data_IF_723663244952
#
_entry.id   IF_723663244952
#
_cell.length_a   1.000
_cell.length_b   1.000
_cell.length_c   1.000
_cell.angle_alpha   90.00
_cell.angle_beta   90.00
_cell.angle_gamma   90.00
#
_symmetry.space_group_name_H-M   'P 1'
#
loop_
_entity.id
_entity.type
_entity.pdbx_description
1 polymer ?
#
# COMPACT_ATOMS: atom_id res chain seq x y z
N UNK A 1 -7.83 -10.80 15.78
CA UNK A 1 -9.58 -10.13 16.04
C UNK A 1 -9.36 -8.75 16.62
N UNK A 2 -10.36 -8.05 16.15
CA UNK A 2 -10.95 -6.66 16.58
C UNK A 2 -12.45 -7.04 17.09
N UNK A 3 -12.87 -6.40 17.96
CA UNK A 3 -14.60 -6.59 18.61
C UNK A 3 -15.27 -4.95 18.69
N UNK A 4 -16.49 -4.87 18.08
CA UNK A 4 -17.42 -3.67 18.54
C UNK A 4 -18.18 -3.94 19.61
N UNK A 5 -18.25 -3.49 20.83
CA UNK A 5 -19.29 -3.60 21.74
C UNK A 5 -20.36 -2.87 22.04
N UNK A 6 -21.49 -3.07 23.06
CA UNK A 6 -22.56 -2.26 22.96
C UNK A 6 -22.52 -1.72 24.36
N UNK A 7 -23.05 -0.69 25.16
CA UNK A 7 -22.45 -0.51 26.65
C UNK A 7 -23.21 -1.50 27.79
N UNK A 8 -23.31 -2.31 27.45
CA UNK A 8 -23.66 -3.81 27.81
C UNK A 8 -22.98 -4.70 28.04
N UNK A 9 -21.70 -4.65 26.89
CA UNK A 9 -20.82 -5.23 26.80
C UNK A 9 -21.15 -6.54 25.66
N UNK A 10 -22.27 -6.58 25.62
CA UNK A 10 -22.75 -7.41 24.18
C UNK A 10 -21.70 -7.33 22.94
N UNK A 11 -21.04 -8.40 22.23
CA UNK A 11 -20.48 -8.65 21.10
C UNK A 11 -21.68 -8.14 20.11
N UNK A 12 -21.70 -6.63 19.24
CA UNK A 12 -22.32 -6.30 17.77
C UNK A 12 -21.22 -6.66 16.74
N UNK A 13 -19.82 -6.60 16.22
CA UNK A 13 -19.15 -7.05 15.43
C UNK A 13 -17.74 -7.11 15.98
N UNK A 14 -17.76 -8.89 15.35
CA UNK A 14 -16.31 -9.36 14.83
C UNK A 14 -15.68 -9.26 13.92
N UNK A 15 -14.24 -8.60 13.57
CA UNK A 15 -13.60 -8.66 12.66
C UNK A 15 -12.61 -9.41 12.72
N UNK A 16 -12.01 -10.16 11.28
CA UNK A 16 -10.69 -10.87 11.49
C UNK A 16 -10.22 -10.11 10.38
N UNK A 17 -8.49 -9.62 10.47
CA UNK A 17 -7.76 -9.25 9.41
C UNK A 17 -6.03 -10.30 9.10
N UNK A 18 -6.28 -9.79 7.84
CA UNK A 18 -5.13 -10.57 7.06
C UNK A 18 -4.25 -9.69 6.50
N UNK A 19 -2.80 -9.60 6.69
CA UNK A 19 -2.17 -8.79 6.20
C UNK A 19 -2.45 -7.49 5.96
N UNK A 20 -2.81 -6.71 7.06
CA UNK A 20 -3.39 -5.49 7.21
C UNK A 20 -4.78 -5.23 6.72
N UNK A 21 -5.71 -6.22 6.32
CA UNK A 21 -6.52 -5.98 5.59
C UNK A 21 -8.05 -6.63 6.54
N UNK A 22 -9.14 -6.49 6.15
CA UNK A 22 -10.34 -7.00 6.51
C UNK A 22 -10.36 -8.26 5.74
N UNK A 23 -11.16 -9.02 6.63
CA UNK A 23 -11.24 -10.66 5.70
C UNK A 23 -12.54 -11.28 6.02
N UNK A 24 -13.04 -11.10 7.46
CA UNK A 24 -14.19 -11.29 7.51
C UNK A 24 -15.03 -10.64 8.54
N UNK A 25 -16.29 -10.46 8.78
CA UNK A 25 -17.05 -10.10 9.86
C UNK A 25 -17.84 -11.05 10.43
N UNK A 26 -18.16 -11.29 12.01
CA UNK A 26 -18.82 -11.67 12.67
C UNK A 26 -20.44 -10.95 12.98
N UNK A 27 -21.58 -10.81 12.74
CA UNK A 27 -22.37 -10.05 13.53
C UNK A 27 -22.96 -10.55 14.96
N UNK A 28 -23.91 -9.69 15.47
CA UNK A 28 -24.21 -10.40 16.93
C UNK A 28 -25.29 -11.56 16.93
N UNK A 29 -25.81 -12.00 15.92
CA UNK A 29 -26.56 -13.02 15.53
C UNK A 29 -25.27 -14.67 14.81
N UNK A 30 -24.19 -14.18 15.20
CA UNK A 30 -23.18 -14.99 15.20
C UNK A 30 -23.07 -15.62 13.51
N UNK A 31 -23.81 -14.87 12.70
CA UNK A 31 -23.25 -14.96 11.24
C UNK A 31 -22.17 -14.43 10.35
N UNK A 32 -21.39 -15.31 9.74
CA UNK A 32 -20.19 -14.72 9.04
C UNK A 32 -20.73 -14.55 7.87
N UNK A 33 -19.53 -13.56 6.92
CA UNK A 33 -19.52 -12.09 6.22
C UNK A 33 -18.12 -12.44 5.65
N UNK A 34 -17.68 -12.50 4.46
CA UNK A 34 -16.52 -11.54 4.23
C UNK A 34 -16.35 -10.37 3.47
N UNK A 35 -15.48 -10.12 3.31
CA UNK A 35 -14.95 -8.62 2.89
C UNK A 35 -14.49 -8.56 1.55
N UNK A 36 -15.05 -7.94 0.37
CA UNK A 36 -14.39 -8.03 -0.79
C UNK A 36 -13.69 -6.67 -1.02
N UNK A 37 -12.13 -6.31 -1.06
CA UNK A 37 -11.52 -5.50 -1.70
C UNK A 37 -11.24 -5.00 -2.48
N UNK A 38 -10.72 -3.52 -2.99
CA UNK A 38 -9.65 -3.61 -4.02
C UNK A 38 -8.28 -3.43 -4.17
N UNK A 39 -7.40 -2.68 -4.98
CA UNK A 39 -5.77 -3.71 -4.32
C UNK A 39 -5.21 -2.45 -3.21
N UNK A 40 -6.21 -1.57 -3.39
CA UNK A 40 -5.59 -0.38 -2.17
C UNK A 40 -6.41 -0.54 -0.65
N UNK A 41 -7.04 -1.69 -0.83
CA UNK A 41 -7.66 -1.81 0.69
C UNK A 41 -9.63 -1.20 0.83
N UNK A 42 -9.94 -0.99 0.08
CA UNK A 42 -11.54 -0.02 0.00
C UNK A 42 -12.13 -1.16 0.00
N UNK A 43 -13.15 -1.26 0.84
CA UNK A 43 -14.11 -2.16 0.78
C UNK A 43 -15.40 -2.06 -0.19
N UNK A 44 -15.45 -3.08 -1.19
CA UNK A 44 -16.02 -2.54 -2.25
C UNK A 44 -17.35 -3.66 -2.42
N UNK A 45 -17.27 -4.62 -1.98
CA UNK A 45 -18.23 -5.80 -1.32
C UNK A 45 -18.34 -6.50 0.19
N UNK A 46 -19.67 -7.29 0.48
CA UNK A 46 -19.15 -7.91 1.32
C UNK A 46 -20.29 -9.06 0.77
N UNK A 47 -19.90 -10.68 1.03
CA UNK A 47 -20.16 -11.45 0.71
C UNK A 47 -20.92 -12.14 2.04
N UNK A 48 -22.03 -13.04 1.74
CA UNK A 48 -22.34 -14.11 2.54
C UNK A 48 -21.73 -15.73 2.68
N UNK A 49 -22.14 -16.72 3.04
CA UNK A 49 -21.38 -17.57 3.30
C UNK A 49 -21.38 -18.65 1.81
N UNK A 50 -22.43 -18.35 1.17
CA UNK A 50 -23.27 -18.77 -0.11
C UNK A 50 -22.67 -18.06 -1.42
N UNK A 51 -21.75 -16.79 -1.10
CA UNK A 51 -21.11 -16.06 -2.28
C UNK A 51 -22.01 -14.99 -2.77
N UNK A 52 -23.40 -14.78 -2.11
CA UNK A 52 -23.95 -13.63 -2.42
C UNK A 52 -23.51 -12.32 -1.69
N UNK A 53 -23.85 -11.40 -2.89
CA UNK A 53 -23.35 -9.96 -2.62
C UNK A 53 -24.72 -9.11 -1.48
N UNK A 54 -24.07 -9.38 0.07
CA UNK A 54 -25.23 -8.41 0.96
C UNK A 54 -24.47 -7.29 1.16
N UNK A 55 -23.71 -6.65 0.46
CA UNK A 55 -23.46 -4.89 0.57
C UNK A 55 -22.86 -5.05 -0.59
N UNK A 56 -22.76 -3.48 -1.38
CA UNK A 56 -21.64 -3.39 -2.10
C UNK A 56 -21.41 -1.68 -1.92
N UNK A 57 -20.36 -0.96 -2.09
CA UNK A 57 -19.93 0.39 -1.96
C UNK A 57 -19.14 0.95 -3.10
N UNK A 58 -19.38 1.87 -3.57
CA UNK A 58 -18.48 2.77 -4.53
C UNK A 58 -17.72 4.04 -3.91
N UNK A 59 -16.75 4.31 -4.28
CA UNK A 59 -16.25 5.86 -3.88
C UNK A 59 -15.35 6.69 -4.72
N UNK A 60 -15.28 7.50 -5.19
CA UNK A 60 -14.46 8.93 -5.57
C UNK A 60 -12.82 8.52 -4.73
N UNK A 61 -11.94 8.63 -5.89
CA UNK A 61 -10.43 8.44 -5.49
C UNK A 61 -10.21 8.87 -3.69
N UNK A 62 -11.28 10.06 -3.44
CA UNK A 62 -10.55 10.87 -2.01
C UNK A 62 -11.68 9.92 -0.95
N UNK A 63 -12.42 9.02 -1.39
CA UNK A 63 -13.05 8.34 -0.69
C UNK A 63 -14.31 8.86 0.05
N UNK A 64 -15.13 9.46 -0.54
CA UNK A 64 -16.37 10.25 -1.10
C UNK A 64 -17.49 8.86 -1.33
N UNK A 65 -18.55 8.69 -0.54
CA UNK A 65 -18.83 7.50 -0.69
C UNK A 65 -19.63 7.98 -1.51
N UNK A 66 -19.89 7.17 -2.58
CA UNK A 66 -20.74 7.55 -4.31
C UNK A 66 -21.89 6.42 -4.39
N UNK A 67 -22.06 5.58 -3.76
CA UNK A 67 -23.24 4.31 -3.40
C UNK A 67 -22.93 3.19 -2.19
N UNK A 68 -24.09 3.45 -1.84
CA UNK A 68 -24.04 2.46 -0.63
C UNK A 68 -25.32 1.05 -1.07
N UNK A 69 -25.33 0.22 -0.88
CA UNK A 69 -26.64 -0.85 -1.18
C UNK A 69 -25.79 -1.95 0.07
N UNK A 70 -26.80 -1.58 0.83
CA UNK A 70 -26.85 -2.97 2.41
C UNK A 70 -27.94 -3.96 3.03
N UNK A 71 -27.85 -4.54 3.02
CA UNK A 71 -28.87 -5.33 3.50
C UNK A 71 -28.87 -5.39 5.25
N UNK A 72 -30.09 -5.49 5.44
CA UNK A 72 -30.03 -5.71 7.20
C UNK A 72 -28.73 -6.42 8.04
N UNK A 73 -28.83 -7.47 7.30
CA UNK A 73 -27.56 -8.59 8.35
C UNK A 73 -26.33 -8.01 8.66
N UNK A 74 -25.78 -6.57 7.69
CA UNK A 74 -24.57 -5.98 7.63
C UNK A 74 -24.68 -4.91 7.53
N UNK A 75 -26.20 -4.29 7.73
CA UNK A 75 -26.45 -2.92 8.46
C UNK A 75 -25.43 -2.21 9.32
N UNK A 76 -24.82 -1.35 9.72
CA UNK A 76 -24.15 -0.96 10.47
C UNK A 76 -22.68 -0.96 10.78
N UNK A 77 -22.30 -1.91 9.72
CA UNK A 77 -20.55 -2.48 10.11
C UNK A 77 -20.07 -1.13 9.58
N UNK A 78 -18.98 -0.80 10.17
CA UNK A 78 -18.23 0.65 10.03
C UNK A 78 -17.23 0.55 8.84
N UNK A 79 -16.33 -0.75 8.36
CA UNK A 79 -15.68 -0.46 7.33
C UNK A 79 -15.77 -0.10 6.23
N UNK A 80 -14.89 0.84 5.76
CA UNK A 80 -15.18 1.49 4.24
C UNK A 80 -14.39 1.59 3.39
N UNK A 81 -13.66 2.99 2.89
CA UNK A 81 -12.84 3.09 2.51
C UNK A 81 -11.43 2.85 2.87
N UNK A 82 -10.24 2.31 2.49
CA UNK A 82 -9.30 2.37 3.06
C UNK A 82 -9.18 0.88 4.22
N UNK A 83 -10.70 0.38 4.33
CA UNK A 83 -10.71 -0.21 5.62
C UNK A 83 -10.53 0.67 6.83
N UNK A 84 -10.60 2.05 6.86
CA UNK A 84 -11.20 2.60 7.78
C UNK A 84 -12.44 2.75 8.50
N UNK A 85 -12.54 2.93 9.85
CA UNK A 85 -14.02 3.31 10.37
C UNK A 85 -14.94 4.33 9.65
N UNK A 86 -15.72 4.32 9.23
CA UNK A 86 -16.93 5.52 8.73
C UNK A 86 -17.92 5.76 9.81
N UNK A 87 -17.78 6.94 10.60
CA UNK A 87 -19.09 7.70 11.02
C UNK A 87 -20.05 7.72 10.28
N UNK A 88 -20.96 7.46 10.00
CA UNK A 88 -22.43 7.87 9.59
C UNK A 88 -23.06 9.28 9.78
N UNK A 89 -22.95 9.63 11.16
CA UNK A 89 -23.13 10.89 11.73
C UNK A 89 -22.52 11.99 11.39
N UNK A 90 -21.27 11.80 11.32
CA UNK A 90 -20.54 12.86 10.68
C UNK A 90 -19.73 12.87 9.24
N UNK A 91 -19.86 11.62 9.00
CA UNK A 91 -19.18 10.88 7.88
C UNK A 91 -17.91 11.55 7.44
N UNK A 92 -17.39 10.92 8.93
CA UNK A 92 -15.81 11.12 9.00
C UNK A 92 -15.26 10.03 9.24
N UNK A 93 -14.13 9.59 8.29
CA UNK A 93 -13.19 8.65 8.74
C UNK A 93 -12.24 8.78 9.78
N UNK A 94 -12.37 7.64 10.76
CA UNK A 94 -11.14 7.94 11.84
C UNK A 94 -10.14 6.79 11.59
N UNK A 95 -9.51 7.34 11.55
CA UNK A 95 -7.41 6.66 11.21
C UNK A 95 -6.20 6.99 12.18
N UNK A 96 -7.69 6.33 13.48
CA UNK A 96 -6.50 5.53 14.86
C UNK A 96 -6.27 7.01 15.37
N UNK A 97 -5.72 7.93 14.86
CA UNK A 97 -5.30 9.59 15.53
C UNK A 97 -5.93 10.92 14.98
N UNK A 98 -6.42 10.31 13.85
CA UNK A 98 -6.75 11.73 13.46
C UNK A 98 -8.41 11.29 12.65
N UNK A 99 -9.25 11.98 12.42
CA UNK A 99 -10.28 11.99 11.81
C UNK A 99 -10.38 12.63 10.32
N UNK A 100 -10.71 11.92 9.33
CA UNK A 100 -10.42 12.47 7.63
C UNK A 100 -11.50 12.71 7.20
N UNK A 101 -11.75 13.66 6.52
CA UNK A 101 -12.99 14.77 5.86
C UNK A 101 -12.85 14.01 4.23
N UNK A 102 -13.66 13.81 3.58
CA UNK A 102 -13.61 13.07 2.39
C UNK A 102 -14.19 14.63 1.81
N UNK A 103 -15.01 15.03 2.14
CA UNK A 103 -16.06 16.36 1.18
C UNK A 103 -14.90 17.48 1.31
N UNK A 104 -13.43 17.83 2.00
CA UNK A 104 -12.71 18.88 2.19
C UNK A 104 -11.81 18.01 1.37
N UNK A 105 -11.23 16.55 1.30
CA UNK A 105 -9.83 15.96 1.35
C UNK A 105 -8.90 16.29 2.30
N UNK A 106 -9.00 16.03 3.31
CA UNK A 106 -8.33 16.68 4.45
C UNK A 106 -8.44 16.02 5.53
N UNK A 107 -7.63 15.98 6.41
CA UNK A 107 -7.69 15.76 8.01
C UNK A 107 -8.37 17.00 8.38
N UNK A 108 -9.48 16.56 9.41
CA UNK A 108 -10.04 18.03 10.15
C UNK A 108 -8.96 18.38 11.48
N UNK A 109 -8.13 17.56 11.74
CA UNK A 109 -7.06 17.88 12.93
C UNK A 109 -5.27 18.11 12.29
N UNK A 110 -4.84 19.19 13.09
CA UNK A 110 -3.19 19.27 12.57
C UNK A 110 -2.78 17.56 13.07
N UNK A 111 -1.57 17.50 11.65
CA UNK A 111 -0.75 16.22 12.44
C UNK A 111 0.10 17.05 13.74
N UNK A 112 0.84 16.25 13.84
CA UNK A 112 2.23 16.70 15.34
C UNK A 112 3.54 16.49 14.27
N UNK A 113 3.15 15.58 13.54
CA UNK A 113 4.50 15.15 12.61
C UNK A 113 4.91 16.55 11.70
N UNK A 114 5.36 17.53 11.97
CA UNK A 114 5.84 18.81 11.13
C UNK A 114 6.20 19.08 9.43
N UNK A 115 6.36 17.45 8.93
CA UNK A 115 6.71 17.18 7.76
C UNK A 115 8.34 17.40 7.58
N UNK A 116 9.33 17.41 6.54
CA UNK A 116 10.27 17.58 6.60
C UNK A 116 10.52 18.83 5.88
N UNK A 117 11.49 19.76 5.72
CA UNK A 117 12.33 20.88 5.01
C UNK A 117 12.37 20.70 3.38
N UNK A 118 12.68 19.47 3.05
CA UNK A 118 13.55 19.24 1.74
C UNK A 118 11.50 18.39 1.14
N UNK A 119 10.97 18.29 1.94
CA UNK A 119 9.68 17.85 1.04
C UNK A 119 8.53 19.06 1.54
N UNK A 120 8.44 20.20 0.61
CA UNK A 120 7.15 20.95 0.97
C UNK A 120 5.90 20.47 1.16
N UNK A 121 5.51 19.63 0.37
CA UNK A 121 4.13 18.88 0.71
C UNK A 121 4.32 18.11 1.72
N UNK A 122 5.04 17.44 2.70
CA UNK A 122 4.69 16.78 3.37
C UNK A 122 4.88 17.87 5.06
N UNK A 123 4.76 19.10 4.89
CA UNK A 123 4.47 20.16 5.43
C UNK A 123 2.96 20.99 5.67
N UNK A 124 2.30 20.45 4.70
CA UNK A 124 0.53 20.40 4.73
C UNK A 124 0.33 19.69 6.14
N UNK A 125 0.02 19.94 7.34
CA UNK A 125 -0.43 19.18 8.15
C UNK A 125 -1.82 18.39 8.23
N UNK A 126 -2.64 18.96 7.14
CA UNK A 126 -4.21 18.25 6.96
C UNK A 126 -4.24 17.71 6.04
N UNK A 127 -3.19 17.40 5.03
CA UNK A 127 -3.38 16.19 3.35
C UNK A 127 -3.66 15.31 4.16
N UNK A 128 -4.45 14.34 3.24
CA UNK A 128 -4.06 13.04 3.31
C UNK A 128 -3.58 12.34 1.88
N UNK A 129 -2.75 11.19 2.00
CA UNK A 129 -1.67 10.57 0.67
C UNK A 129 -0.89 11.15 0.07
N UNK A 130 -0.21 12.11 0.75
CA UNK A 130 0.46 13.51 -0.12
C UNK A 130 -0.22 14.27 -1.28
N UNK A 131 -1.49 14.27 -1.01
CA UNK A 131 -2.32 14.89 -2.25
C UNK A 131 -2.52 13.78 -3.11
N UNK A 132 -2.15 11.98 -3.17
CA UNK A 132 -2.31 11.69 -4.25
C UNK A 132 -3.04 10.05 -3.46
N UNK A 133 -4.21 10.28 -3.02
CA UNK A 133 -4.99 8.57 -2.27
C UNK A 133 -5.31 7.72 -3.41
N UNK A 134 -4.88 7.89 -4.64
CA UNK A 134 -4.80 6.75 -5.17
C UNK A 134 -3.60 5.51 -5.27
N UNK A 135 -2.25 6.39 -5.39
CA UNK A 135 -1.28 5.75 -4.52
C UNK A 135 -0.64 5.61 -3.21
N UNK A 136 -1.61 6.60 -2.14
CA UNK A 136 -0.97 6.67 -1.06
C UNK A 136 -2.46 5.78 0.07
N UNK A 137 -2.56 5.60 0.84
CA UNK A 137 -3.20 5.35 2.18
C UNK A 137 -2.60 5.69 3.29
N UNK A 138 -2.92 6.39 4.52
CA UNK A 138 -3.05 6.49 5.60
C UNK A 138 -3.30 5.69 6.79
N UNK A 139 -2.38 4.58 7.01
CA UNK A 139 -2.74 3.49 7.85
C UNK A 139 -2.80 3.99 9.55
N UNK A 140 -2.50 5.16 9.93
CA UNK A 140 -2.36 5.11 11.39
C UNK A 140 -3.01 7.03 11.40
N UNK A 141 -3.44 7.41 10.23
CA UNK A 141 -3.39 8.62 10.51
C UNK A 141 -2.23 9.64 10.73
N UNK A 142 -0.95 9.25 10.20
CA UNK A 142 0.42 10.20 10.78
C UNK A 142 0.79 10.15 9.66
N UNK A 143 1.20 9.15 8.51
CA UNK A 143 2.08 9.21 7.51
C UNK A 143 1.05 8.05 6.38
N UNK A 144 1.20 8.34 5.59
CA UNK A 144 0.55 8.17 4.34
C UNK A 144 1.97 7.02 4.12
N UNK A 145 1.41 5.97 3.40
CA UNK A 145 2.22 4.89 2.85
C UNK A 145 1.54 4.45 1.68
N UNK A 146 2.40 4.38 0.57
CA UNK A 146 2.37 4.68 -0.92
C UNK A 146 2.15 2.95 -0.79
N UNK A 147 1.03 3.09 -1.46
CA UNK A 147 0.25 1.60 -1.64
C UNK A 147 0.69 0.26 -2.61
N UNK A 148 2.04 1.02 -3.38
CA UNK A 148 2.96 0.22 -4.27
C UNK A 148 4.17 -0.21 -2.65
N UNK A 149 3.86 0.36 -1.83
CA UNK A 149 4.68 -0.47 -0.68
C UNK A 149 5.19 -1.43 -0.50
N UNK A 150 4.52 -2.67 -1.04
CA UNK A 150 4.85 -4.09 -1.40
C UNK A 150 6.74 -3.61 -2.05
N UNK A 151 6.58 -2.50 -3.10
CA UNK A 151 7.97 -1.95 -2.92
C UNK A 151 8.71 -1.38 -2.42
N UNK A 152 8.32 -1.05 -1.08
CA UNK A 152 9.03 -0.11 -0.26
C UNK A 152 10.05 -1.08 0.70
N UNK A 153 9.48 -2.67 0.77
CA UNK A 153 9.95 -3.45 1.23
C UNK A 153 11.44 -3.87 0.33
N UNK A 154 11.24 -3.61 -0.31
CA UNK A 154 12.59 -3.95 -1.80
C UNK A 154 13.60 -2.33 -1.02
N UNK A 155 13.04 -1.07 -1.11
CA UNK A 155 14.05 -0.42 -1.19
C UNK A 155 14.91 -0.09 0.27
N UNK A 156 14.19 -0.58 1.24
CA UNK A 156 14.96 -0.28 2.56
C UNK A 156 15.56 -1.97 2.37
N UNK A 157 15.74 -2.93 1.83
CA UNK A 157 16.37 -4.01 1.75
C UNK A 157 17.82 -3.93 1.07
N UNK A 158 17.37 -3.07 -0.60
CA UNK A 158 18.52 -2.76 -1.04
C UNK A 158 19.65 -1.11 -0.79
N UNK A 159 19.08 -0.44 0.73
CA UNK A 159 19.65 0.37 0.91
C UNK A 159 20.78 -0.50 1.81
N UNK A 160 20.72 -1.45 2.49
CA UNK A 160 21.85 -2.78 2.82
C UNK A 160 22.64 -2.78 1.98
N UNK A 161 22.84 -2.38 0.44
CA UNK A 161 23.69 -2.85 -0.49
C UNK A 161 24.48 -1.67 -0.87
N UNK A 162 23.83 -0.12 0.13
CA UNK A 162 24.51 0.55 -0.36
C UNK A 162 23.81 1.53 -1.01
N UNK A 163 22.84 1.51 -1.58
CA UNK A 163 22.09 2.20 -2.44
C UNK A 163 21.59 4.00 -1.82
N UNK A 164 21.44 4.97 -2.50
CA UNK A 164 21.05 6.24 -2.10
C UNK A 164 19.13 5.68 -2.32
N UNK A 165 18.50 6.69 -1.47
CA UNK A 165 17.11 6.73 -1.29
C UNK A 165 16.41 7.10 -2.68
N UNK A 166 16.99 8.32 -3.56
CA UNK A 166 16.53 9.01 -4.81
C UNK A 166 16.73 7.41 -5.86
N UNK A 167 18.18 6.95 -5.87
CA UNK A 167 18.18 6.14 -6.86
C UNK A 167 17.06 4.90 -6.47
N UNK A 168 17.18 4.07 -5.49
CA UNK A 168 15.73 3.49 -4.81
C UNK A 168 14.72 3.82 -5.48
N UNK A 169 14.28 5.13 -4.95
CA UNK A 169 12.62 5.55 -5.51
C UNK A 169 12.78 5.25 -7.00
N UNK A 170 13.90 5.98 -8.08
CA UNK A 170 13.74 6.12 -9.91
C UNK A 170 13.50 4.72 -10.05
N UNK A 171 14.05 3.46 -9.27
CA UNK A 171 14.28 2.23 -10.14
C UNK A 171 12.96 1.27 -9.66
N UNK A 172 12.61 1.67 -8.35
CA UNK A 172 11.26 1.28 -7.80
C UNK A 172 10.13 1.76 -8.96
N UNK A 173 10.30 2.78 -9.77
CA UNK A 173 9.33 3.27 -11.07
C UNK A 173 9.37 2.68 -12.22
N UNK A 174 10.56 2.29 -12.26
CA UNK A 174 11.32 1.27 -13.48
C UNK A 174 10.40 0.18 -13.77
N UNK A 175 10.83 -0.40 -12.57
CA UNK A 175 10.74 -2.07 -11.81
C UNK A 175 9.36 -2.12 -12.67
N UNK A 176 8.25 -1.07 -12.21
CA UNK A 176 7.09 -0.93 -12.20
C UNK A 176 6.31 -1.15 -14.05
N UNK A 177 7.00 -0.04 -14.73
CA UNK A 177 6.83 -0.01 -15.86
C UNK A 177 7.24 -1.38 -16.94
N UNK A 178 8.19 -1.61 -16.46
CA UNK A 178 8.72 -3.28 -17.06
C UNK A 178 8.38 -4.43 -16.19
N UNK A 179 7.82 -4.60 -15.01
CA UNK A 179 7.15 -5.67 -15.00
C UNK A 179 7.99 -6.72 -13.60
N UNK A 180 9.09 -6.15 -13.46
CA UNK A 180 9.87 -6.83 -12.12
C UNK A 180 9.66 -6.63 -10.80
N UNK A 181 9.51 -7.98 -10.46
CA UNK A 181 9.16 -8.18 -8.77
C UNK A 181 10.54 -7.35 -8.09
N UNK A 182 9.97 -6.96 -7.24
CA UNK A 182 11.48 -6.92 -5.56
C UNK A 182 12.26 -7.62 -5.75
N UNK A 183 11.58 -9.31 -5.22
CA UNK A 183 12.44 -10.23 -4.83
C UNK A 183 13.38 -10.77 -5.87
N UNK A 184 13.41 -10.32 -7.20
CA UNK A 184 14.21 -10.77 -8.43
C UNK A 184 15.45 -9.89 -7.99
N UNK A 185 15.15 -8.78 -7.75
CA UNK A 185 16.20 -7.38 -7.55
C UNK A 185 16.94 -8.14 -6.74
N UNK A 186 16.32 -7.77 -5.44
CA UNK A 186 17.16 -8.89 -4.45
C UNK A 186 17.99 -10.21 -4.78
N UNK A 187 17.63 -10.77 -5.26
CA UNK A 187 18.15 -12.20 -5.78
C UNK A 187 19.19 -12.22 -6.70
N UNK A 188 19.41 -11.59 -7.57
CA UNK A 188 20.38 -10.68 -8.18
C UNK A 188 21.57 -9.89 -7.68
N UNK A 189 21.16 -9.01 -6.92
CA UNK A 189 21.97 -8.40 -5.92
C UNK A 189 22.67 -9.45 -4.74
N UNK A 190 22.00 -10.97 -4.36
CA UNK A 190 23.22 -11.87 -3.33
C UNK A 190 23.40 -12.89 -4.40
N UNK A 191 22.74 -13.43 -5.60
CA UNK A 191 23.11 -14.35 -6.26
C UNK A 191 23.63 -14.28 -7.70
N UNK A 192 23.60 -13.27 -7.65
CA UNK A 192 23.42 -12.70 -9.28
C UNK A 192 25.44 -12.75 -9.59
N UNK A 193 26.03 -13.74 -10.67
CA UNK A 193 26.81 -13.45 -11.77
C UNK A 193 27.01 -12.18 -12.06
N UNK A 194 28.39 -11.53 -11.60
CA UNK A 194 29.38 -10.25 -11.76
C UNK A 194 29.66 -10.43 -12.89
N UNK A 195 29.62 -9.11 -13.70
CA UNK A 195 30.26 -8.91 -14.85
C UNK A 195 30.65 -7.37 -14.93
N UNK A 196 31.46 -7.12 -15.47
CA UNK A 196 32.08 -5.50 -16.24
C UNK A 196 31.67 -5.29 -17.31
N UNK A 197 30.60 -3.89 -17.40
CA UNK A 197 30.59 -3.76 -19.01
C UNK A 197 31.53 -2.53 -19.64
N UNK A 198 32.14 -3.11 -20.46
CA UNK A 198 33.25 -2.60 -20.78
C UNK A 198 32.72 -1.39 -21.34
N UNK A 199 31.43 -0.87 -22.17
CA UNK A 199 31.15 -0.18 -22.71
C UNK A 199 30.39 1.11 -22.24
N UNK A 200 29.89 1.24 -20.89
CA UNK A 200 29.38 2.00 -19.98
C UNK A 200 29.78 2.12 -18.70
N UNK A 201 30.98 1.19 -18.81
CA UNK A 201 31.95 1.30 -17.52
C UNK A 201 31.41 1.40 -16.49
N UNK A 202 30.52 0.13 -15.99
CA UNK A 202 29.50 -0.15 -15.16
C UNK A 202 29.85 -1.42 -14.72
N UNK A 203 29.06 -2.14 -12.95
CA UNK A 203 29.25 -3.14 -12.74
C UNK A 203 27.82 -4.10 -13.05
N UNK A 204 27.83 -5.32 -13.63
CA UNK A 204 26.46 -5.63 -14.15
C UNK A 204 26.29 -7.04 -13.00
N UNK A 205 25.37 -7.46 -12.31
CA UNK A 205 24.89 -8.29 -11.55
C UNK A 205 23.29 -9.21 -12.92
N UNK A 206 23.45 -10.17 -12.74
CA UNK A 206 23.04 -11.06 -13.58
C UNK A 206 22.43 -12.75 -13.12
N UNK A 207 21.22 -12.52 -12.98
CA UNK A 207 20.39 -13.86 -12.16
C UNK A 207 19.12 -13.99 -13.10
N UNK A 208 19.08 -15.58 -13.25
CA UNK A 208 17.80 -15.78 -13.95
C UNK A 208 17.19 -14.74 -14.64
N UNK A 209 17.51 -14.29 -15.75
CA UNK A 209 16.94 -13.10 -16.50
C UNK A 209 16.81 -12.12 -16.02
N UNK A 210 17.19 -11.75 -14.74
CA UNK A 210 17.09 -10.36 -14.09
C UNK A 210 18.56 -9.28 -14.08
N UNK A 211 18.73 -8.10 -14.87
CA UNK A 211 19.79 -7.52 -14.47
C UNK A 211 19.89 -6.33 -14.11
N UNK A 212 20.50 -6.21 -13.47
CA UNK A 212 20.79 -4.75 -12.72
C UNK A 212 22.33 -4.38 -12.82
N UNK A 213 21.94 -2.90 -13.30
CA UNK A 213 23.46 -2.24 -13.58
C UNK A 213 24.00 -1.37 -12.43
N UNK A 214 25.29 -1.41 -12.05
CA UNK A 214 26.03 -0.59 -11.00
C UNK A 214 26.95 0.16 -11.61
N UNK A 215 27.14 1.57 -10.80
CA UNK A 215 28.41 2.54 -10.94
C UNK A 215 28.73 2.42 -9.49
N UNK A 216 30.25 1.94 -8.94
CA UNK A 216 30.14 2.35 -7.52
C UNK A 216 29.21 1.52 -6.66
N UNK A 217 28.65 1.88 -5.63
CA UNK A 217 27.80 1.90 -4.95
C UNK A 217 26.04 2.14 -5.78
N UNK A 218 26.39 2.89 -6.09
CA UNK A 218 24.72 3.32 -6.81
C UNK A 218 24.13 2.31 -8.39
N UNK A 219 22.86 2.11 -7.90
CA UNK A 219 22.39 1.60 -8.79
C UNK A 219 21.90 2.52 -10.22
N UNK A 220 22.00 1.93 -11.40
CA UNK A 220 21.59 3.24 -11.76
C UNK A 220 20.71 2.28 -12.80
N UNK A 221 20.14 1.19 -13.58
CA UNK A 221 18.91 0.66 -13.95
C UNK A 221 19.02 -0.93 -13.88
N UNK A 222 17.85 -1.40 -13.83
CA UNK A 222 17.07 -3.00 -13.96
C UNK A 222 16.54 -2.94 -14.99
N UNK A 223 16.53 -4.29 -15.83
CA UNK A 223 15.99 -4.76 -16.54
C UNK A 223 16.26 -6.61 -16.84
N UNK A 224 15.20 -6.74 -17.61
CA UNK A 224 15.01 -8.21 -17.73
C UNK A 224 15.95 -8.38 -19.00
N UNK A 225 16.87 -9.55 -19.41
CA UNK A 225 17.58 -10.02 -20.62
C UNK A 225 18.57 -10.86 -20.56
N UNK A 226 18.90 -11.45 -21.36
CA UNK A 226 19.94 -12.56 -21.40
C UNK A 226 21.38 -12.21 -21.50
N UNK A 227 22.27 -12.80 -20.61
CA UNK A 227 23.66 -12.56 -20.29
C UNK A 227 24.54 -12.18 -22.38
N UNK A 228 24.78 -11.16 -21.92
CA UNK A 228 25.63 -10.33 -22.90
C UNK A 228 27.05 -10.38 -23.11
N UNK A 229 27.53 -11.64 -23.53
CA UNK A 229 28.76 -12.30 -23.55
C UNK A 229 29.75 -11.12 -24.14
N UNK A 230 29.51 -10.85 -25.52
CA UNK A 230 30.18 -9.50 -26.20
C UNK A 230 30.46 -8.71 -25.59
N UNK A 231 29.49 -8.13 -24.34
CA UNK A 231 29.66 -6.76 -24.08
C UNK A 231 29.87 -6.83 -22.23
N UNK A 232 29.93 -8.28 -21.59
CA UNK A 232 29.93 -8.16 -20.33
C UNK A 232 31.07 -9.45 -20.25
N UNK A 233 32.24 -8.91 -19.83
CA UNK A 233 33.21 -9.13 -19.16
C UNK A 233 33.23 -10.03 -17.92
N UNK A 234 32.94 -11.25 -17.76
CA UNK A 234 32.85 -12.01 -16.54
C UNK A 234 33.99 -11.37 -15.10
N UNK A 235 33.73 -11.20 -14.12
CA UNK A 235 35.11 -10.98 -13.03
C UNK A 235 35.58 -12.24 -12.51
#
# INVERSE_FOLDING_TARGET
>A
MVRITNGSGGTVWTFTWADGKPVSMTNASGTTFYYVTNFRGDVIRIMDGNGNSVASYSYDPWGKVLSVSENAAVAGQPLRYASYVYDTETKLYYLQTRYYDTETARFVSRDNNFGSFDNPISQNLYQYGFDDPVNFVDVDGKNPVLIRFALSLLGRYLVRYSLSFNAAWHIGEKMIKIGIAPIQVINTLRFGQRFYDITEGSDVLWHKGIVVVLRGRQMITVYDGPIKWWRWLPY
#
